data_IF_520328854419
#
_entry.id   IF_520328854419
#
_cell.length_a   1.000
_cell.length_b   1.000
_cell.length_c   1.000
_cell.angle_alpha   90.00
_cell.angle_beta   90.00
_cell.angle_gamma   90.00
#
_symmetry.space_group_name_H-M   'P 1'
#
loop_
_entity.id
_entity.type
_entity.pdbx_description
1 polymer ?
#
# COMPACT_ATOMS: atom_id res chain seq x y z
N UNK A 1 -20.09 9.87 -48.13
CA UNK A 1 -19.52 8.43 -47.51
C UNK A 1 -18.62 8.36 -46.50
N UNK A 2 -19.13 9.00 -45.04
CA UNK A 2 -18.88 8.95 -43.73
C UNK A 2 -17.96 7.56 -43.96
N UNK A 3 -17.28 7.55 -43.95
CA UNK A 3 -16.26 5.95 -43.75
C UNK A 3 -16.40 5.88 -41.96
N UNK A 4 -17.37 5.18 -41.20
CA UNK A 4 -17.66 5.10 -39.93
C UNK A 4 -16.85 4.07 -39.32
N UNK A 5 -15.35 4.32 -38.95
CA UNK A 5 -14.22 4.38 -38.35
C UNK A 5 -14.18 5.45 -37.32
N UNK A 6 -15.07 5.48 -36.77
CA UNK A 6 -14.71 6.70 -35.48
C UNK A 6 -13.42 6.03 -34.60
N UNK A 7 -12.69 4.93 -34.56
CA UNK A 7 -11.88 4.47 -34.04
C UNK A 7 -10.97 3.43 -34.85
N UNK A 8 -10.27 4.07 -35.94
CA UNK A 8 -9.47 3.16 -36.62
C UNK A 8 -8.18 2.92 -35.58
N UNK A 9 -7.91 2.00 -35.60
CA UNK A 9 -6.80 0.97 -34.84
C UNK A 9 -6.75 1.19 -33.12
N UNK A 10 -7.97 1.46 -32.48
CA UNK A 10 -7.88 1.60 -31.16
C UNK A 10 -8.30 0.11 -30.37
N UNK A 11 -6.65 -0.22 -29.48
CA UNK A 11 -7.24 -1.26 -28.86
C UNK A 11 -8.78 -1.50 -28.23
N UNK A 12 -9.53 -1.99 -28.54
CA UNK A 12 -10.54 -2.51 -27.42
C UNK A 12 -10.99 -2.27 -26.37
N UNK A 13 -10.13 -2.19 -25.51
CA UNK A 13 -9.47 -2.10 -24.29
C UNK A 13 -8.59 -0.98 -24.20
N UNK A 14 -9.29 0.43 -23.01
CA UNK A 14 -8.18 0.98 -22.60
C UNK A 14 -8.63 0.96 -21.10
N UNK A 15 -7.94 0.72 -20.11
CA UNK A 15 -7.63 1.11 -18.47
C UNK A 15 -6.80 1.99 -18.03
N UNK A 16 -7.16 2.47 -17.24
CA UNK A 16 -6.94 3.41 -16.11
C UNK A 16 -6.75 2.81 -14.51
N UNK A 17 -5.96 2.96 -13.84
CA UNK A 17 -6.06 3.00 -12.48
C UNK A 17 -5.93 4.24 -11.33
N UNK A 18 -6.48 4.46 -10.19
CA UNK A 18 -6.50 5.36 -9.54
C UNK A 18 -6.80 4.71 -8.21
N UNK A 19 -5.88 5.50 -7.00
CA UNK A 19 -6.19 5.28 -5.62
C UNK A 19 -7.25 6.13 -5.35
N UNK A 20 -8.41 6.84 -5.76
CA UNK A 20 -9.19 7.64 -5.07
C UNK A 20 -9.97 7.22 -6.12
N UNK A 21 -11.41 7.17 -5.18
CA UNK A 21 -12.98 7.03 -5.50
C UNK A 21 -13.10 7.50 -6.86
N UNK A 22 -13.55 6.30 -7.68
CA UNK A 22 -13.72 7.15 -9.37
C UNK A 22 -14.74 7.87 -9.14
N UNK A 23 -15.75 8.24 -8.56
CA UNK A 23 -16.81 8.70 -8.31
C UNK A 23 -16.67 10.03 -8.17
N UNK A 24 -15.68 10.72 -7.57
CA UNK A 24 -15.22 12.14 -7.27
C UNK A 24 -14.01 12.53 -8.22
N UNK A 25 -13.28 11.61 -8.90
CA UNK A 25 -12.12 12.15 -9.95
C UNK A 25 -12.40 11.50 -11.26
N UNK A 26 -13.37 11.26 -11.88
CA UNK A 26 -14.16 11.16 -12.93
C UNK A 26 -14.76 11.35 -13.70
N UNK A 27 -15.10 11.82 -14.77
CA UNK A 27 -16.22 12.50 -15.60
C UNK A 27 -17.98 11.53 -15.30
N UNK A 28 -19.18 11.94 -14.96
CA UNK A 28 -19.83 11.02 -15.11
C UNK A 28 -20.48 10.23 -16.33
N UNK A 29 -19.51 11.06 -17.54
CA UNK A 29 -19.93 10.57 -18.78
C UNK A 29 -19.18 9.20 -19.39
N UNK A 30 -17.59 9.01 -18.81
CA UNK A 30 -17.09 8.36 -18.63
C UNK A 30 -17.22 7.41 -17.59
N UNK A 31 -17.47 7.64 -16.28
CA UNK A 31 -17.74 6.12 -15.40
C UNK A 31 -19.02 5.52 -16.35
N UNK A 32 -19.93 5.89 -16.80
CA UNK A 32 -20.90 4.86 -17.49
C UNK A 32 -20.84 4.17 -18.75
N UNK A 33 -19.49 4.42 -19.36
CA UNK A 33 -19.02 3.82 -20.17
C UNK A 33 -17.84 2.43 -19.63
N UNK A 34 -17.31 2.98 -18.05
CA UNK A 34 -16.42 2.02 -17.62
C UNK A 34 -16.81 1.46 -16.80
N UNK A 35 -16.40 -0.32 -16.94
CA UNK A 35 -16.56 -0.90 -15.59
C UNK A 35 -14.96 -0.65 -14.65
N UNK A 36 -16.02 -0.50 -13.41
CA UNK A 36 -15.18 -0.54 -12.26
C UNK A 36 -14.88 -1.47 -11.78
N UNK A 37 -13.42 -2.03 -11.81
CA UNK A 37 -12.85 -3.07 -10.96
C UNK A 37 -12.08 -2.27 -9.40
N UNK A 38 -12.67 -3.05 -8.31
CA UNK A 38 -11.98 -2.13 -6.92
C UNK A 38 -10.98 -3.57 -6.74
N UNK A 39 -9.76 -3.30 -6.46
CA UNK A 39 -8.85 -3.86 -6.17
C UNK A 39 -8.10 -3.61 -4.48
N UNK A 40 -9.06 -4.84 -4.09
CA UNK A 40 -8.48 -4.74 -2.43
C UNK A 40 -6.80 -4.94 -1.62
N UNK A 41 -6.75 -4.72 -1.02
CA UNK A 41 -5.63 -4.83 0.09
C UNK A 41 -5.29 -7.13 0.14
N UNK A 42 -3.89 -7.40 -0.23
CA UNK A 42 -3.59 -8.41 0.00
C UNK A 42 -3.79 -9.04 1.38
N UNK A 43 -4.63 -10.09 1.67
CA UNK A 43 -4.80 -10.92 2.90
C UNK A 43 -3.54 -11.22 3.07
N UNK A 44 -2.92 -12.07 4.62
CA UNK A 44 -1.82 -12.70 4.65
C UNK A 44 -1.78 -13.91 4.08
N UNK A 45 -2.87 -14.85 3.88
CA UNK A 45 -3.19 -15.67 3.07
C UNK A 45 -2.35 -16.30 1.41
N UNK A 46 -2.73 -14.57 0.57
CA UNK A 46 -2.67 -14.63 -0.27
C UNK A 46 -1.14 -13.64 -0.72
N UNK A 47 -0.15 -13.27 0.52
CA UNK A 47 0.93 -12.92 0.73
C UNK A 47 2.31 -14.22 0.68
N UNK A 48 1.53 -15.28 1.87
CA UNK A 48 2.17 -15.92 1.93
C UNK A 48 2.64 -17.25 1.04
N UNK A 49 2.33 -17.18 -0.12
CA UNK A 49 2.25 -17.76 -1.42
C UNK A 49 3.51 -17.07 -2.07
N UNK A 50 3.10 -15.72 -2.49
CA UNK A 50 3.91 -14.66 -3.26
C UNK A 50 5.43 -14.75 -2.74
N UNK A 51 5.89 -15.48 -1.24
CA UNK A 51 7.18 -15.42 -0.50
C UNK A 51 7.23 -16.28 -0.95
N UNK A 52 7.06 -17.62 -0.64
CA UNK A 52 7.14 -19.12 -1.17
C UNK A 52 7.36 -19.37 -2.52
N UNK A 53 7.27 -18.40 -3.61
CA UNK A 53 6.81 -18.27 -4.89
C UNK A 53 8.64 -17.61 -4.92
N UNK A 54 8.87 -16.41 -4.61
CA UNK A 54 9.61 -15.93 -4.32
C UNK A 54 11.10 -16.46 -4.14
N UNK A 55 11.08 -16.89 -2.72
CA UNK A 55 12.37 -18.03 -2.49
C UNK A 55 12.57 -18.99 -3.65
N UNK A 56 11.21 -19.60 -4.06
CA UNK A 56 12.04 -20.73 -5.07
C UNK A 56 11.99 -20.56 -6.52
N UNK A 57 12.23 -18.79 -6.87
CA UNK A 57 12.12 -18.68 -8.26
C UNK A 57 13.78 -18.43 -8.37
N UNK A 58 14.02 -19.31 -9.02
CA UNK A 58 15.77 -18.75 -9.37
C UNK A 58 16.38 -17.92 -10.35
N UNK A 59 15.24 -17.44 -11.11
CA UNK A 59 15.17 -16.48 -12.26
C UNK A 59 14.52 -14.90 -11.91
N UNK A 60 14.04 -14.90 -11.55
CA UNK A 60 13.33 -13.45 -11.12
C UNK A 60 13.27 -13.36 -9.65
N UNK A 61 13.65 -14.13 -8.78
CA UNK A 61 13.27 -14.22 -7.43
C UNK A 61 15.01 -14.60 -6.61
N UNK A 62 14.71 -15.46 -5.45
CA UNK A 62 15.81 -15.16 -4.68
C UNK A 62 16.24 -16.53 -4.12
N UNK A 63 15.62 -17.78 -5.05
CA UNK A 63 16.01 -18.93 -5.41
C UNK A 63 17.26 -19.38 -5.47
N UNK A 64 18.54 -18.40 -6.20
CA UNK A 64 19.93 -18.78 -6.60
C UNK A 64 20.68 -19.19 -4.76
N UNK A 65 19.73 -18.41 -3.68
CA UNK A 65 20.39 -18.05 -2.28
C UNK A 65 19.80 -19.20 -1.78
N UNK A 66 19.16 -20.19 -2.21
CA UNK A 66 18.59 -21.26 -1.47
C UNK A 66 17.97 -21.00 0.05
N UNK A 67 17.42 -19.74 0.56
CA UNK A 67 16.93 -18.91 1.46
C UNK A 67 15.88 -20.06 2.11
N UNK A 68 15.55 -20.33 3.12
CA UNK A 68 14.45 -20.50 4.25
C UNK A 68 13.58 -19.69 4.43
N UNK A 69 12.14 -19.42 5.43
CA UNK A 69 12.05 -18.67 5.67
C UNK A 69 11.24 -19.58 6.92
N UNK A 70 11.13 -19.12 8.25
CA UNK A 70 9.98 -19.57 9.36
C UNK A 70 8.84 -19.27 8.89
N UNK A 71 8.01 -20.22 10.09
CA UNK A 71 6.38 -19.57 9.32
C UNK A 71 5.68 -18.11 10.53
N UNK A 72 6.15 -18.24 11.50
CA UNK A 72 6.01 -17.19 12.67
C UNK A 72 7.00 -15.75 11.42
N UNK A 73 7.93 -15.45 10.94
CA UNK A 73 9.00 -14.94 10.56
C UNK A 73 7.91 -14.45 9.10
N UNK A 74 7.39 -15.56 8.48
CA UNK A 74 6.29 -15.19 7.17
C UNK A 74 5.34 -14.59 7.71
N UNK A 75 4.45 -14.79 8.82
CA UNK A 75 3.46 -13.85 9.30
C UNK A 75 3.92 -12.50 9.60
N UNK A 76 4.62 -12.44 10.28
CA UNK A 76 5.89 -10.93 10.76
C UNK A 76 5.91 -10.31 9.31
N UNK A 77 5.83 -10.70 8.55
CA UNK A 77 6.34 -10.11 7.23
C UNK A 77 4.97 -10.02 6.47
N UNK A 78 4.25 -10.61 6.30
CA UNK A 78 2.87 -10.38 5.94
C UNK A 78 2.75 -9.34 6.62
N UNK A 79 2.09 -9.32 7.58
CA UNK A 79 1.44 -8.22 8.49
C UNK A 79 2.35 -6.89 8.87
N UNK A 80 3.38 -6.79 8.58
CA UNK A 80 4.39 -5.39 8.34
C UNK A 80 4.03 -4.95 6.96
N UNK A 81 3.64 -5.38 6.29
CA UNK A 81 3.77 -5.05 4.58
C UNK A 81 2.21 -4.57 4.25
N UNK A 82 1.36 -4.32 5.49
CA UNK A 82 -0.05 -4.09 5.49
C UNK A 82 -0.83 -4.39 3.93
N UNK A 83 -0.50 -5.27 3.65
CA UNK A 83 -1.28 -6.42 2.53
C UNK A 83 -0.76 -5.53 1.19
N UNK A 84 0.30 -4.72 1.50
CA UNK A 84 0.64 -4.04 0.19
C UNK A 84 1.79 -5.33 -0.61
N UNK A 85 1.91 -5.74 -1.76
CA UNK A 85 3.18 -6.94 -2.71
C UNK A 85 3.98 -6.39 -2.58
N UNK A 86 4.32 -4.80 -2.89
CA UNK A 86 5.34 -4.36 -3.03
C UNK A 86 6.27 -4.09 -2.33
N UNK A 87 5.75 -3.38 -0.90
CA UNK A 87 6.29 -3.50 0.30
C UNK A 87 6.97 -4.91 0.81
N UNK A 88 6.30 -5.72 0.94
CA UNK A 88 6.08 -7.29 1.04
C UNK A 88 7.53 -7.87 0.35
N UNK A 89 7.72 -7.86 -0.74
CA UNK A 89 8.88 -8.18 -1.53
C UNK A 89 10.04 -7.22 -1.40
N UNK A 90 9.96 -5.80 -0.71
CA UNK A 90 11.13 -5.09 -0.60
C UNK A 90 11.92 -5.44 0.94
N UNK A 91 10.82 -5.41 1.78
CA UNK A 91 10.89 -5.94 2.93
C UNK A 91 11.97 -7.62 2.87
N UNK A 92 11.30 -8.56 2.43
CA UNK A 92 11.14 -10.19 1.94
C UNK A 92 13.11 -9.54 1.29
N UNK A 93 13.35 -9.12 0.45
CA UNK A 93 14.50 -8.43 0.19
C UNK A 93 15.79 -7.90 1.03
N UNK A 94 15.46 -7.26 1.94
CA UNK A 94 15.96 -6.56 2.87
C UNK A 94 16.48 -7.73 4.22
N UNK A 95 15.31 -8.76 4.43
CA UNK A 95 15.83 -9.62 5.17
C UNK A 95 16.66 -10.73 4.38
N UNK A 96 16.45 -10.84 3.48
CA UNK A 96 17.81 -11.94 2.47
C UNK A 96 18.76 -11.22 2.68
N UNK A 97 18.69 -10.10 2.35
CA UNK A 97 20.11 -9.17 2.25
C UNK A 97 20.94 -9.51 3.71
N UNK A 98 20.82 -9.65 4.66
CA UNK A 98 21.25 -9.88 6.18
C UNK A 98 21.42 -11.04 6.42
N UNK A 99 20.77 -12.05 5.50
CA UNK A 99 21.21 -13.52 5.82
C UNK A 99 21.93 -14.44 4.73
N UNK A 100 23.00 -15.18 5.75
CA UNK A 100 23.49 -15.77 4.51
C UNK A 100 23.36 -17.01 3.77
N UNK A 101 23.88 -17.12 2.54
CA UNK A 101 23.19 -17.97 1.15
C UNK A 101 23.13 -19.69 2.24
N UNK A 102 21.92 -20.21 1.94
CA UNK A 102 21.58 -21.08 2.63
C UNK A 102 21.06 -21.12 4.03
N UNK A 103 20.84 -19.88 4.25
CA UNK A 103 20.54 -19.80 5.46
C UNK A 103 19.03 -19.79 5.51
N UNK A 104 18.66 -19.17 6.76
CA UNK A 104 17.13 -18.74 7.12
C UNK A 104 16.91 -17.90 7.81
N UNK A 105 15.82 -16.97 7.32
CA UNK A 105 14.78 -15.59 7.78
C UNK A 105 14.23 -16.04 8.67
N UNK A 106 14.74 -15.53 9.68
CA UNK A 106 14.12 -15.53 11.52
C UNK A 106 13.27 -14.09 11.14
N UNK A 107 12.36 -14.21 12.67
CA UNK A 107 11.89 -12.75 12.89
C UNK A 107 12.89 -11.64 13.15
N UNK A 108 13.78 -12.06 13.98
CA UNK A 108 15.08 -10.99 14.20
C UNK A 108 14.91 -10.49 12.63
N UNK A 109 15.54 -11.20 12.16
CA UNK A 109 15.76 -10.56 10.41
C UNK A 109 14.58 -9.86 9.53
N UNK A 110 13.68 -10.22 9.99
CA UNK A 110 12.63 -9.52 9.76
C UNK A 110 12.12 -8.51 10.06
N UNK A 111 12.80 -8.35 11.50
CA UNK A 111 12.40 -7.04 12.43
C UNK A 111 13.42 -6.12 12.30
N UNK A 112 14.28 -6.13 12.00
CA UNK A 112 15.47 -5.71 11.59
C UNK A 112 15.32 -5.18 10.63
N UNK A 113 14.70 -5.67 9.02
CA UNK A 113 14.62 -4.99 7.68
C UNK A 113 13.19 -4.26 8.10
N UNK A 114 12.59 -4.12 8.59
CA UNK A 114 11.23 -3.48 8.83
C UNK A 114 11.46 -1.98 9.76
N UNK A 115 12.66 -2.19 10.64
CA UNK A 115 12.91 -1.23 11.31
C UNK A 115 13.33 0.10 10.65
N UNK A 116 14.59 -0.58 9.89
CA UNK A 116 14.93 0.14 8.69
C UNK A 116 14.13 0.93 7.78
N UNK A 117 13.06 0.60 7.48
CA UNK A 117 11.89 1.06 6.47
C UNK A 117 10.78 1.45 7.65
N UNK A 118 11.19 2.09 9.05
CA UNK A 118 10.19 3.13 9.49
C UNK A 118 9.83 4.57 8.98
N UNK A 119 8.54 4.02 7.93
CA UNK A 119 7.65 5.19 8.25
C UNK A 119 6.26 4.68 8.07
N UNK A 120 5.28 4.46 8.78
CA UNK A 120 3.82 4.28 8.73
C UNK A 120 3.55 4.75 7.48
N UNK A 121 3.16 4.34 6.21
CA UNK A 121 2.62 4.61 5.02
C UNK A 121 1.58 5.86 4.91
N UNK A 122 1.66 6.86 5.49
CA UNK A 122 1.04 8.11 5.64
C UNK A 122 0.82 8.17 4.07
N UNK A 123 -0.57 7.56 2.92
CA UNK A 123 -0.74 8.15 1.85
C UNK A 123 -1.15 9.67 1.80
N UNK A 124 -0.40 10.12 1.25
CA UNK A 124 -0.61 11.89 1.63
C UNK A 124 -2.20 12.17 0.09
N UNK A 125 -2.23 10.85 -0.46
CA UNK A 125 -3.28 11.55 -1.66
C UNK A 125 -4.51 10.35 -1.79
N UNK A 126 -4.42 9.33 -0.58
CA UNK A 126 -5.28 8.39 -0.55
C UNK A 126 -6.76 8.45 0.23
N UNK A 127 -7.26 7.77 0.20
CA UNK A 127 -8.86 7.84 1.05
C UNK A 127 -8.34 8.19 2.67
N UNK A 128 -7.49 7.20 2.94
CA UNK A 128 -7.13 7.61 4.23
C UNK A 128 -6.54 9.05 4.80
N UNK A 129 -5.88 9.69 4.04
CA UNK A 129 -5.72 10.49 4.20
C UNK A 129 -6.91 11.83 4.39
N UNK A 130 -8.03 11.26 3.87
CA UNK A 130 -9.06 12.13 3.97
C UNK A 130 -10.19 11.52 5.08
N UNK A 131 -9.43 10.47 5.58
CA UNK A 131 -10.34 9.72 6.48
C UNK A 131 -9.61 10.18 8.05
N UNK A 132 -8.36 10.47 8.09
CA UNK A 132 -7.67 11.08 8.84
C UNK A 132 -8.26 12.64 9.20
N UNK A 133 -7.85 12.73 8.10
CA UNK A 133 -8.24 14.15 8.46
C UNK A 133 -9.93 15.02 8.72
N UNK A 134 -11.18 14.11 8.61
CA UNK A 134 -12.23 14.14 8.67
C UNK A 134 -12.40 13.75 10.01
N UNK A 135 -11.81 12.65 10.86
CA UNK A 135 -11.66 12.18 11.97
C UNK A 135 -11.20 13.14 13.28
N UNK A 136 -9.76 14.16 12.58
CA UNK A 136 -9.87 15.27 13.16
C UNK A 136 -10.41 16.37 13.44
N UNK A 137 -10.93 17.13 12.44
CA UNK A 137 -12.34 17.93 11.82
C UNK A 137 -13.32 17.35 13.09
N UNK A 138 -13.54 16.61 13.01
CA UNK A 138 -14.65 16.12 13.48
C UNK A 138 -14.76 15.89 15.36
N UNK A 139 -13.39 15.47 15.67
CA UNK A 139 -12.86 15.37 17.07
C UNK A 139 -13.18 17.00 17.54
N UNK A 140 -12.62 17.78 17.45
CA UNK A 140 -12.06 19.22 16.94
C UNK A 140 -13.82 19.72 17.62
N UNK A 141 -14.86 19.47 16.73
CA UNK A 141 -15.96 19.81 16.75
C UNK A 141 -16.65 19.17 17.54
N UNK A 142 -16.52 18.00 18.05
CA UNK A 142 -17.07 17.22 18.94
C UNK A 142 -16.71 17.48 20.43
N UNK A 143 -15.56 18.27 20.28
CA UNK A 143 -14.81 18.98 22.08
C UNK A 143 -14.29 17.72 22.56
N UNK A 144 -14.09 16.93 21.65
CA UNK A 144 -13.01 15.74 22.10
C UNK A 144 -11.62 16.28 22.14
N UNK A 145 -10.77 16.62 22.94
CA UNK A 145 -9.42 17.11 23.03
C UNK A 145 -8.54 15.68 23.15
N UNK A 146 -8.52 14.69 23.69
CA UNK A 146 -7.89 13.20 23.70
C UNK A 146 -7.48 12.96 22.37
N UNK A 147 -9.20 12.76 21.49
CA UNK A 147 -9.03 12.34 19.86
C UNK A 147 -8.21 13.20 19.11
N UNK A 148 -8.46 14.54 19.00
CA UNK A 148 -7.87 15.79 18.77
C UNK A 148 -6.36 15.70 18.44
N UNK A 149 -5.53 15.18 19.67
CA UNK A 149 -4.84 15.55 19.92
C UNK A 149 -4.18 14.00 19.34
N UNK A 150 -4.54 12.73 19.31
CA UNK A 150 -4.24 11.43 18.38
C UNK A 150 -3.79 11.69 17.21
N UNK A 151 -5.40 12.28 16.90
CA UNK A 151 -5.11 12.46 14.63
C UNK A 151 -4.15 13.20 14.74
N UNK A 152 -4.26 14.32 15.66
CA UNK A 152 -3.08 14.98 14.78
C UNK A 152 -1.72 14.62 14.94
N UNK A 153 -1.22 13.91 16.10
CA UNK A 153 -0.02 13.30 16.16
C UNK A 153 0.32 12.17 14.87
N UNK A 154 -1.12 11.47 14.08
CA UNK A 154 -0.62 10.89 13.24
C UNK A 154 -0.51 11.40 11.88
N UNK A 155 -1.84 12.70 12.08
CA UNK A 155 -0.70 13.58 10.91
C UNK A 155 0.52 13.69 10.85
N UNK A 156 0.81 14.46 11.71
CA UNK A 156 2.46 15.16 12.02
C UNK A 156 3.41 13.47 11.65
N UNK A 157 2.83 12.90 12.47
CA UNK A 157 4.23 11.53 12.14
C UNK A 157 3.70 11.06 11.04
N UNK A 158 2.79 10.82 10.13
CA UNK A 158 2.41 10.59 8.50
C UNK A 158 3.46 11.79 7.54
N UNK A 159 3.95 12.69 8.43
CA UNK A 159 4.54 13.87 7.33
C UNK A 159 3.68 14.83 6.72
N UNK A 160 2.52 14.85 7.30
CA UNK A 160 1.20 16.10 6.84
C UNK A 160 1.99 17.41 7.04
N UNK A 161 2.15 18.46 5.75
CA UNK A 161 1.74 19.40 6.21
C UNK A 161 1.57 20.39 6.90
N UNK A 162 2.57 20.77 8.12
CA UNK A 162 1.60 21.76 9.53
C UNK A 162 0.83 23.06 9.07
N UNK A 163 0.91 23.54 7.54
CA UNK A 163 0.32 24.38 7.08
C UNK A 163 -1.60 24.26 6.50
N UNK A 164 -0.86 22.66 6.49
CA UNK A 164 -2.46 21.97 5.76
C UNK A 164 -3.25 21.98 7.17
N UNK A 165 -2.70 21.34 8.08
CA UNK A 165 -3.37 20.99 9.24
C UNK A 165 -3.92 22.41 10.39
N UNK A 166 -2.58 23.79 10.47
CA UNK A 166 -3.31 25.03 10.72
C UNK A 166 -4.51 25.47 10.13
N UNK A 167 -4.49 25.09 9.04
CA UNK A 167 -5.84 25.65 8.13
C UNK A 167 -7.11 24.65 8.24
N UNK A 168 -7.03 23.68 8.88
CA UNK A 168 -8.54 23.08 9.51
C UNK A 168 -8.45 23.46 11.06
N UNK A 169 -8.17 23.93 11.60
CA UNK A 169 -8.15 24.67 12.98
C UNK A 169 -8.45 25.60 13.18
N UNK A 170 -8.66 27.08 11.94
CA UNK A 170 -9.04 27.91 11.17
C UNK A 170 -10.28 27.96 11.11
#
# INVERSE_FOLDING_TARGET
TLDGTLFPYTTLFRSGATTQNPAFCLNPALLSRCQLVEFRTLAVDDLAPLVRRTLGDVERGLGARQLSIDDDALELLAASSSGDARRLLNLLELAAASTEDNGRITNQTVRDAAAGQAAPVYDRDGDNHYDITSAFIKSMRGSDPDAALYWLARMLDGGENPNFIARRIV
#
